data_IF_614148613571
#
_entry.id   IF_614148613571
#
_cell.length_a   1.000
_cell.length_b   1.000
_cell.length_c   1.000
_cell.angle_alpha   90.00
_cell.angle_beta   90.00
_cell.angle_gamma   90.00
#
_symmetry.space_group_name_H-M   'P 1'
#
loop_
_entity.id
_entity.type
_entity.pdbx_description
1 polymer ?
#
# COMPACT_ATOMS: atom_id res chain seq x y z
N UNK A 1 -6.30 -0.14 -11.14
CA UNK A 1 -5.77 -0.76 -11.42
C UNK A 1 -4.53 -1.26 -11.98
N UNK A 2 -3.58 -1.24 -10.60
CA UNK A 2 -2.53 -1.55 -10.40
C UNK A 2 -1.55 -3.00 -10.75
N UNK A 3 -2.79 -3.94 -10.36
CA UNK A 3 -2.58 -5.18 -10.89
C UNK A 3 -3.51 -5.79 -12.33
N UNK A 4 -2.90 -5.97 -13.08
CA UNK A 4 -3.26 -6.56 -14.18
C UNK A 4 -4.10 -7.70 -13.78
N UNK A 5 -4.63 -8.29 -14.71
CA UNK A 5 -5.85 -9.56 -14.80
C UNK A 5 -5.12 -10.58 -15.32
N UNK A 6 -4.15 -11.26 -14.72
CA UNK A 6 -3.58 -12.30 -14.88
C UNK A 6 -4.54 -13.20 -13.85
N UNK A 7 -4.53 -14.63 -14.30
CA UNK A 7 -5.44 -15.54 -13.57
C UNK A 7 -4.32 -15.97 -12.69
N UNK A 8 -3.86 -15.48 -11.42
CA UNK A 8 -2.89 -16.00 -10.41
C UNK A 8 -3.73 -17.15 -9.97
N UNK A 9 -3.51 -17.96 -9.69
CA UNK A 9 -4.11 -18.84 -8.78
C UNK A 9 -3.82 -18.73 -7.02
N UNK A 10 -3.48 -17.48 -6.67
CA UNK A 10 -3.67 -16.70 -5.62
C UNK A 10 -4.04 -15.49 -5.81
N UNK A 11 -5.16 -14.94 -6.55
CA UNK A 11 -5.49 -13.68 -6.54
C UNK A 11 -6.48 -13.47 -5.20
N UNK A 12 -6.43 -13.98 -4.39
CA UNK A 12 -7.22 -13.31 -2.96
C UNK A 12 -6.29 -12.62 -2.64
N UNK A 13 -4.74 -13.01 -2.54
CA UNK A 13 -4.08 -11.86 -2.09
C UNK A 13 -3.92 -10.35 -2.21
N UNK A 14 -3.94 -10.33 -4.16
CA UNK A 14 -4.27 -9.44 -4.43
C UNK A 14 -5.42 -8.63 -4.44
N UNK A 15 -6.35 -9.35 -4.26
CA UNK A 15 -7.77 -8.88 -3.75
C UNK A 15 -7.41 -8.14 -2.28
N UNK A 16 -7.23 -8.69 -1.39
CA UNK A 16 -6.33 -8.62 -0.09
C UNK A 16 -6.02 -7.26 0.10
N UNK A 17 -4.69 -7.18 -0.60
CA UNK A 17 -3.98 -6.18 -0.96
C UNK A 17 -4.93 -4.81 -1.28
N UNK A 18 -5.53 -5.17 -2.42
CA UNK A 18 -6.24 -3.89 -2.95
C UNK A 18 -7.06 -3.42 -2.13
N UNK A 19 -8.05 -4.43 -1.24
CA UNK A 19 -8.75 -3.83 -0.42
C UNK A 19 -8.54 -2.46 0.84
N UNK A 20 -7.08 -3.57 1.23
CA UNK A 20 -5.93 -2.74 2.13
C UNK A 20 -5.69 -1.65 1.93
N UNK A 21 -5.27 -1.39 0.71
CA UNK A 21 -4.67 -0.40 0.05
C UNK A 21 -5.53 0.63 -0.40
N UNK A 22 -6.79 0.44 -0.90
CA UNK A 22 -8.11 1.46 -1.00
C UNK A 22 -8.46 2.18 0.33
N UNK A 23 -8.55 1.29 1.33
CA UNK A 23 -8.96 1.66 2.78
C UNK A 23 -7.57 2.34 3.13
N UNK A 24 -6.75 2.34 2.97
CA UNK A 24 -5.80 3.15 3.60
C UNK A 24 -5.31 4.82 2.43
N UNK A 25 -5.95 4.41 1.37
CA UNK A 25 -5.70 5.74 0.75
C UNK A 25 -7.20 6.79 1.15
N UNK A 26 -8.37 5.94 1.49
CA UNK A 26 -9.41 6.63 2.05
C UNK A 26 -9.48 6.97 3.51
N UNK A 27 -8.40 6.46 4.22
CA UNK A 27 -8.27 6.98 5.33
C UNK A 27 -7.34 8.34 5.62
N UNK A 28 -6.62 8.21 4.88
CA UNK A 28 -5.41 9.48 4.16
C UNK A 28 -6.32 10.82 3.48
N UNK A 29 -7.34 10.10 2.70
CA UNK A 29 -7.85 11.32 2.34
C UNK A 29 -8.95 12.04 3.16
N UNK A 30 -9.65 11.45 4.54
CA UNK A 30 -9.98 11.65 5.90
C UNK A 30 -9.11 12.26 6.46
N UNK A 31 -8.08 11.96 7.11
CA UNK A 31 -7.09 12.45 7.31
C UNK A 31 -6.29 13.88 7.02
N UNK A 32 -6.43 13.86 6.04
CA UNK A 32 -6.10 15.14 5.47
C UNK A 32 -7.04 16.29 5.54
N UNK A 33 -8.37 15.69 5.05
CA UNK A 33 -8.92 17.20 5.83
C UNK A 33 -9.47 17.17 6.99
N UNK A 34 -9.16 15.94 7.91
CA UNK A 34 -9.13 16.22 9.85
C UNK A 34 -7.83 16.87 9.97
N UNK A 35 -6.75 17.08 9.18
CA UNK A 35 -5.52 17.53 9.44
C UNK A 35 -6.07 19.35 9.23
N UNK A 36 -6.53 19.68 8.05
CA UNK A 36 -6.62 20.68 7.93
C UNK A 36 -7.96 21.83 8.58
N UNK A 37 -8.62 21.15 9.62
CA UNK A 37 -9.49 21.51 10.75
C UNK A 37 -8.89 21.60 11.61
N UNK A 38 -7.85 20.59 12.30
CA UNK A 38 -7.79 20.59 13.36
C UNK A 38 -6.01 20.06 13.76
N UNK A 39 -5.57 20.86 14.09
CA UNK A 39 -3.98 21.27 14.12
C UNK A 39 -3.19 20.38 15.81
N UNK A 40 -4.16 18.74 15.87
CA UNK A 40 -4.04 17.68 16.54
C UNK A 40 -2.94 16.94 16.67
N UNK A 41 -1.25 17.24 17.45
CA UNK A 41 -0.42 15.78 17.11
C UNK A 41 -0.95 14.78 17.05
N UNK A 42 -2.01 14.20 17.51
CA UNK A 42 -2.45 12.72 17.12
C UNK A 42 -2.53 12.60 16.00
N UNK A 43 -2.79 13.54 15.27
CA UNK A 43 -3.50 12.93 13.62
C UNK A 43 -2.14 12.41 13.05
N UNK A 44 -1.06 13.18 13.48
CA UNK A 44 0.47 12.34 13.17
C UNK A 44 0.73 11.52 13.08
N UNK A 45 0.16 10.91 14.40
CA UNK A 45 0.25 9.58 14.73
C UNK A 45 -0.24 7.97 13.80
N UNK A 46 -1.50 8.78 13.26
CA UNK A 46 -2.54 7.86 12.67
C UNK A 46 -1.97 7.86 11.26
N UNK A 47 -1.74 8.98 10.65
CA UNK A 47 -1.23 9.25 9.76
C UNK A 47 -0.11 8.48 9.40
N UNK A 48 0.83 8.12 10.03
CA UNK A 48 2.15 7.27 10.10
C UNK A 48 1.59 5.97 10.03
N UNK A 49 0.44 5.53 11.28
CA UNK A 49 0.01 4.42 11.39
C UNK A 49 -0.75 3.81 9.76
N UNK A 50 -1.57 4.71 9.02
CA UNK A 50 -2.11 4.59 7.67
C UNK A 50 -1.04 4.39 6.97
N UNK A 51 0.20 4.85 6.65
CA UNK A 51 1.52 4.47 6.07
C UNK A 51 1.54 3.24 5.65
N UNK A 52 2.23 2.88 7.50
CA UNK A 52 2.54 1.50 7.48
C UNK A 52 1.02 0.37 6.62
N UNK A 53 -0.05 0.79 7.38
CA UNK A 53 -0.49 -0.16 6.59
C UNK A 53 -0.38 -0.45 5.49
N UNK A 54 -0.71 0.63 4.32
CA UNK A 54 -0.39 0.99 3.01
C UNK A 54 0.70 0.17 2.86
N UNK A 55 1.99 0.51 2.94
CA UNK A 55 3.20 -0.55 2.87
C UNK A 55 3.14 -1.85 2.98
N UNK A 56 2.13 -2.37 4.26
CA UNK A 56 1.57 -3.87 4.42
C UNK A 56 1.15 -4.28 3.37
N UNK A 57 -0.32 -3.84 2.62
CA UNK A 57 -0.55 -4.08 1.89
C UNK A 57 0.01 -4.15 0.18
N UNK A 58 0.92 -3.43 -0.01
CA UNK A 58 1.89 -3.52 -0.60
C UNK A 58 2.79 -4.99 -0.79
N UNK A 59 3.70 -5.15 0.50
CA UNK A 59 3.83 -6.48 0.67
C UNK A 59 3.14 -7.88 0.03
N UNK A 60 1.60 -7.60 1.13
CA UNK A 60 0.85 -8.61 0.56
C UNK A 60 0.70 -8.73 -0.49
N UNK A 61 0.19 -7.57 -1.71
CA UNK A 61 0.55 -7.74 -3.21
C UNK A 61 1.46 -8.41 -4.10
N UNK A 62 2.02 -8.23 -3.45
CA UNK A 62 3.63 -9.14 -3.88
C UNK A 62 3.75 -10.42 -3.68
N UNK A 63 3.32 -11.13 -2.73
CA UNK A 63 3.46 -12.37 -2.63
C UNK A 63 2.77 -13.49 -3.96
N UNK A 64 1.80 -13.41 -4.27
CA UNK A 64 1.65 -13.85 -5.53
C UNK A 64 2.97 -13.54 -6.59
N UNK A 65 3.43 -13.19 -6.91
CA UNK A 65 4.64 -12.92 -7.75
C UNK A 65 5.27 -13.61 -6.98
N UNK A 66 5.71 -13.69 -5.56
CA UNK A 66 6.85 -14.53 -5.25
C UNK A 66 6.38 -15.93 -5.60
N UNK A 67 4.95 -16.26 -5.31
CA UNK A 67 5.15 -17.74 -5.23
C UNK A 67 4.66 -18.74 -6.69
N UNK A 68 4.13 -17.62 -7.17
CA UNK A 68 4.43 -18.04 -8.73
C UNK A 68 5.78 -17.64 -9.43
N UNK A 69 6.82 -17.39 -8.71
CA UNK A 69 8.40 -17.05 -9.27
C UNK A 69 8.64 -16.43 -10.53
N UNK A 70 7.77 -15.29 -10.40
CA UNK A 70 7.59 -14.83 -11.60
C UNK A 70 8.57 -13.13 -10.99
N UNK A 71 10.12 -13.44 -11.33
CA UNK A 71 11.52 -13.13 -11.32
C UNK A 71 11.08 -11.43 -11.71
N UNK A 72 10.15 -11.08 -12.88
CA UNK A 72 9.92 -9.48 -13.40
C UNK A 72 9.03 -9.08 -12.38
N UNK A 73 8.18 -9.82 -11.83
CA UNK A 73 6.82 -9.34 -11.09
C UNK A 73 7.50 -8.88 -9.63
N UNK A 74 8.47 -9.59 -8.97
CA UNK A 74 9.17 -9.55 -7.99
C UNK A 74 10.36 -8.25 -7.66
N UNK A 75 11.14 -8.19 -9.00
CA UNK A 75 11.98 -7.10 -8.83
C UNK A 75 10.90 -5.61 -8.98
N UNK A 76 9.84 -5.87 -10.36
CA UNK A 76 9.05 -4.36 -10.18
C UNK A 76 8.10 -3.88 -8.63
N UNK A 77 8.06 -5.14 -7.89
CA UNK A 77 7.10 -5.26 -6.53
C UNK A 77 8.28 -4.33 -5.37
N UNK A 78 9.53 -4.91 -5.75
CA UNK A 78 10.14 -4.31 -4.72
C UNK A 78 11.10 -2.75 -5.14
N UNK A 79 10.98 -2.56 -6.05
CA UNK A 79 11.28 -1.35 -6.38
C UNK A 79 10.25 -0.25 -6.32
N UNK A 80 8.55 -0.53 -6.55
CA UNK A 80 7.82 0.07 -6.45
C UNK A 80 7.62 0.54 -4.69
N UNK A 81 7.74 -1.13 -3.81
CA UNK A 81 7.97 -0.44 -1.90
C UNK A 81 8.81 0.23 -1.83
N UNK A 82 9.63 0.55 -2.57
CA UNK A 82 10.98 1.27 -1.93
C UNK A 82 10.96 2.52 -2.48
N UNK A 83 10.99 2.65 -3.79
CA UNK A 83 10.21 4.45 -3.76
C UNK A 83 9.09 5.09 -3.46
N UNK A 84 7.55 3.79 -2.94
CA UNK A 84 6.77 5.03 -2.04
C UNK A 84 7.33 4.82 -0.54
N UNK A 85 8.21 3.92 -0.04
CA UNK A 85 8.83 4.22 1.26
C UNK A 85 9.36 5.52 1.68
N UNK A 86 10.30 5.78 0.16
CA UNK A 86 10.79 6.68 0.48
C UNK A 86 9.72 8.14 0.15
N UNK A 87 8.74 7.79 -1.27
CA UNK A 87 8.34 9.59 -0.85
C UNK A 87 7.10 8.96 0.57
N UNK A 88 6.66 8.59 1.28
CA UNK A 88 5.97 8.36 2.16
C UNK A 88 6.65 8.85 3.58
N UNK A 89 7.82 8.51 3.70
CA UNK A 89 8.54 8.87 5.07
C UNK A 89 9.64 9.40 5.11
N UNK A 90 10.20 10.03 4.03
CA UNK A 90 11.45 11.26 3.70
C UNK A 90 11.11 12.19 2.92
N UNK A 91 10.26 11.90 1.86
CA UNK A 91 9.80 13.19 1.31
C UNK A 91 8.55 13.85 2.06
#
# INVERSE_FOLDING_TARGET
>A
MLFSERNYEHAIYKKIASNIMNCAVIAWILLFILNSMFDWTFLDYINTFVKIIFIIGLIIGSIPDFLEKDGKGIFWDIVIILILIFILFIL
#
